data_IF_993677160782
#
_entry.id   IF_993677160782
#
_cell.length_a   1.000
_cell.length_b   1.000
_cell.length_c   1.000
_cell.angle_alpha   90.00
_cell.angle_beta   90.00
_cell.angle_gamma   90.00
#
_symmetry.space_group_name_H-M   'P 1'
#
loop_
_entity.id
_entity.type
_entity.pdbx_description
1 polymer ?
#
# COMPACT_ATOMS: atom_id res chain seq x y z
N UNK A 1 -12.57 -13.73 10.24
CA UNK A 1 -11.67 -13.09 9.52
C UNK A 1 -11.28 -11.16 9.65
N UNK A 2 -10.32 -10.85 9.63
CA UNK A 2 -9.74 -9.37 9.89
C UNK A 2 -9.80 -9.06 8.05
N UNK A 3 -9.92 -7.60 8.29
CA UNK A 3 -9.88 -6.79 6.04
C UNK A 3 -9.16 -6.63 6.13
N UNK A 4 -7.62 -6.58 7.14
CA UNK A 4 -6.64 -7.24 6.39
C UNK A 4 -6.02 -8.60 5.66
N UNK A 5 -6.87 -9.51 6.19
CA UNK A 5 -7.02 -10.70 5.77
C UNK A 5 -7.50 -10.81 4.33
N UNK A 6 -8.63 -9.99 4.20
CA UNK A 6 -9.83 -10.03 2.96
C UNK A 6 -8.94 -9.07 1.88
N UNK A 7 -8.05 -8.04 2.28
CA UNK A 7 -7.65 -7.45 1.33
C UNK A 7 -6.55 -8.44 0.80
N UNK A 8 -5.80 -9.17 1.58
CA UNK A 8 -4.57 -9.97 1.56
C UNK A 8 -4.93 -10.70 0.18
N UNK A 9 -5.78 -11.47 0.39
CA UNK A 9 -6.05 -12.56 -0.32
C UNK A 9 -6.59 -12.46 -1.26
N UNK A 10 -7.51 -11.04 -1.52
CA UNK A 10 -8.15 -10.33 -3.04
C UNK A 10 -6.50 -9.97 -3.70
N UNK A 11 -5.62 -9.11 -3.24
CA UNK A 11 -4.53 -9.40 -3.58
C UNK A 11 -3.45 -10.27 -4.25
N UNK A 12 -4.03 -11.59 -3.53
CA UNK A 12 -3.32 -12.76 -4.38
C UNK A 12 -4.10 -13.17 -5.30
N UNK A 13 -5.33 -13.27 -4.66
CA UNK A 13 -6.48 -14.06 -5.90
C UNK A 13 -6.65 -12.85 -7.71
N UNK A 14 -5.73 -11.80 -7.62
CA UNK A 14 -6.25 -10.93 -8.61
C UNK A 14 -4.86 -10.16 -9.20
N UNK A 15 -4.04 -11.04 -8.50
CA UNK A 15 -2.52 -10.23 -8.51
C UNK A 15 -2.13 -8.99 -8.69
N UNK A 16 -2.91 -8.20 -7.60
CA UNK A 16 -2.71 -6.97 -7.18
C UNK A 16 -0.72 -6.23 -7.01
N UNK A 17 -0.29 -5.54 -7.01
CA UNK A 17 1.14 -5.35 -6.92
C UNK A 17 0.84 -4.75 -5.03
N UNK A 18 1.60 -4.80 -4.63
CA UNK A 18 1.72 -4.56 -3.12
C UNK A 18 2.89 -3.46 -2.67
N UNK A 19 2.89 -1.87 -2.21
CA UNK A 19 3.67 -1.11 -2.05
C UNK A 19 3.38 -0.64 -0.49
N UNK A 20 4.13 0.18 0.36
CA UNK A 20 4.27 0.22 1.65
C UNK A 20 4.69 1.87 1.16
N UNK A 21 3.42 3.14 2.78
CA UNK A 21 3.76 3.82 2.59
C UNK A 21 4.70 4.26 3.54
N UNK A 22 6.02 5.39 3.52
CA UNK A 22 6.77 4.86 4.24
C UNK A 22 6.82 6.37 5.53
N UNK A 23 6.40 7.34 4.52
CA UNK A 23 6.12 8.88 5.61
C UNK A 23 5.03 8.96 6.21
N UNK A 24 3.43 8.56 6.06
CA UNK A 24 2.19 8.80 6.41
C UNK A 24 1.14 7.50 6.31
N UNK A 25 0.26 7.19 7.07
CA UNK A 25 -0.85 6.61 7.03
C UNK A 25 -1.87 7.20 5.62
N UNK A 26 -2.33 6.54 5.24
CA UNK A 26 -3.18 6.18 3.96
C UNK A 26 -4.45 7.22 4.15
N UNK A 27 -4.17 8.29 3.49
CA UNK A 27 -5.68 9.10 3.37
C UNK A 27 -5.86 9.70 2.06
N UNK A 28 -6.95 9.86 2.04
CA UNK A 28 -7.19 10.67 0.66
C UNK A 28 -6.59 12.04 0.02
N UNK A 29 -5.61 11.45 -1.43
CA UNK A 29 -4.93 12.36 -1.87
C UNK A 29 -3.45 12.16 -1.84
N UNK A 30 -2.83 11.59 -0.76
CA UNK A 30 -1.68 10.87 -0.61
C UNK A 30 -1.17 9.72 -0.87
N UNK A 31 -1.77 9.33 -2.09
CA UNK A 31 -1.17 8.24 -2.48
C UNK A 31 -1.24 8.52 -4.25
N UNK A 32 -1.37 7.44 -5.35
CA UNK A 32 -1.94 7.83 -6.63
C UNK A 32 -3.09 6.53 -6.66
N UNK A 33 -3.99 7.49 -7.64
CA UNK A 33 -5.39 7.24 -7.31
C UNK A 33 -5.23 5.98 -8.70
N UNK A 34 -4.42 5.94 -9.77
CA UNK A 34 -5.08 5.31 -10.93
C UNK A 34 -4.51 3.92 -10.89
N UNK A 35 -5.39 2.56 -11.03
CA UNK A 35 -5.16 1.46 -10.30
C UNK A 35 -5.15 1.13 -8.97
N UNK A 36 -5.59 2.58 -7.82
CA UNK A 36 -5.31 1.60 -6.86
C UNK A 36 -6.78 0.66 -6.39
N UNK A 37 -6.75 -0.09 -5.53
CA UNK A 37 -7.45 -1.12 -5.60
C UNK A 37 -8.17 -1.28 -4.13
N UNK A 38 -7.36 -1.52 -2.59
CA UNK A 38 -7.53 -1.42 -1.78
C UNK A 38 -6.15 -1.34 -0.74
N UNK A 39 -6.47 -0.72 0.46
CA UNK A 39 -5.44 -1.18 1.21
C UNK A 39 -5.59 -1.22 3.27
N UNK A 40 -4.59 -1.95 3.03
CA UNK A 40 -4.45 -2.11 5.16
C UNK A 40 -3.69 -1.02 5.64
N UNK A 41 -4.43 0.03 6.54
CA UNK A 41 -3.83 0.93 7.36
C UNK A 41 -3.73 -0.15 8.67
N UNK A 42 -2.48 0.70 9.06
CA UNK A 42 -1.65 -0.19 10.61
C UNK A 42 -2.11 0.70 11.45
N UNK A 43 -2.42 2.04 11.40
CA UNK A 43 -2.92 2.95 12.23
C UNK A 43 -1.72 2.98 13.13
N UNK A 44 -0.48 2.71 13.07
CA UNK A 44 0.50 2.78 13.81
C UNK A 44 2.26 2.63 13.07
N UNK A 45 2.91 3.51 12.95
CA UNK A 45 4.58 2.79 12.38
C UNK A 45 4.43 1.29 12.61
N UNK A 46 4.86 0.57 11.92
CA UNK A 46 5.48 -0.79 11.79
C UNK A 46 6.22 -1.66 11.15
N UNK A 47 7.04 -1.93 11.71
CA UNK A 47 8.21 -2.95 10.82
C UNK A 47 7.74 -3.87 10.04
N UNK A 48 7.96 -3.68 8.33
CA UNK A 48 7.57 -4.42 7.90
C UNK A 48 9.28 -5.08 6.79
N UNK A 49 9.91 -6.21 6.72
CA UNK A 49 11.28 -6.15 6.30
C UNK A 49 11.86 -5.20 6.10
N UNK A 50 12.55 -4.78 7.31
CA UNK A 50 13.26 -3.98 7.74
C UNK A 50 12.85 -2.37 7.28
N UNK A 51 12.03 -2.30 7.00
CA UNK A 51 11.05 -0.93 6.52
C UNK A 51 10.11 -0.62 7.62
N UNK A 52 10.54 0.63 8.26
CA UNK A 52 8.79 1.30 8.99
C UNK A 52 8.09 1.77 8.07
N UNK A 53 6.99 1.52 8.44
CA UNK A 53 5.71 2.01 7.12
C UNK A 53 4.68 1.65 8.17
N UNK A 54 3.46 2.69 7.46
CA UNK A 54 2.42 3.13 8.23
C UNK A 54 1.41 2.02 7.82
N UNK A 55 1.39 1.79 6.28
CA UNK A 55 0.40 1.42 5.52
C UNK A 55 0.57 0.45 4.41
N UNK A 56 0.03 -0.78 4.09
CA UNK A 56 -0.10 -1.23 2.55
C UNK A 56 -0.99 -0.90 1.52
N UNK A 57 -0.59 -0.43 0.43
CA UNK A 57 -1.32 0.08 -0.30
C UNK A 57 -1.76 -1.04 -1.82
N UNK A 58 -2.26 -1.37 -2.31
CA UNK A 58 -2.53 -2.43 -3.32
C UNK A 58 -3.21 -1.71 -4.64
N UNK A 59 -2.36 -2.05 -5.77
CA UNK A 59 -2.72 -1.66 -6.72
C UNK A 59 -2.67 -2.67 -8.33
N UNK A 60 -3.78 -2.19 -9.04
CA UNK A 60 -3.91 -3.04 -10.30
C UNK A 60 -2.56 -2.80 -11.34
N UNK A 61 -1.76 -2.27 -11.43
CA UNK A 61 -0.47 -1.76 -12.26
C UNK A 61 1.17 -1.91 -11.41
N UNK A 62 1.94 -1.62 -11.45
CA UNK A 62 2.93 -1.26 -11.16
C UNK A 62 3.26 0.23 -11.43
N UNK A 63 3.59 0.54 -10.12
CA UNK A 63 3.83 2.00 -9.93
C UNK A 63 5.05 2.28 -10.50
N UNK A 64 5.24 3.92 -11.31
CA UNK A 64 6.39 3.96 -11.64
C UNK A 64 7.22 4.78 -10.43
N UNK A 65 8.68 4.49 -10.73
CA UNK A 65 9.66 5.21 -9.74
C UNK A 65 9.07 6.97 -9.65
N UNK A 66 9.00 7.47 -10.30
CA UNK A 66 8.51 8.98 -10.05
C UNK A 66 7.39 9.06 -9.00
N UNK A 67 6.38 8.14 -9.58
CA UNK A 67 5.00 7.72 -7.99
C UNK A 67 5.61 7.29 -6.86
N UNK A 68 6.11 6.65 -7.18
CA UNK A 68 6.45 5.94 -5.70
C UNK A 68 7.70 7.02 -5.05
N UNK A 69 8.01 7.66 -5.59
CA UNK A 69 9.05 8.98 -5.28
C UNK A 69 8.29 10.67 -4.28
N UNK A 70 7.25 10.46 -5.22
CA UNK A 70 6.28 11.38 -4.98
C UNK A 70 5.42 11.19 -3.70
N UNK A 71 5.42 10.01 -3.39
CA UNK A 71 4.08 9.67 -2.56
C UNK A 71 4.95 8.82 -1.37
N UNK A 72 6.10 8.65 -1.38
CA UNK A 72 6.81 7.91 -0.86
C UNK A 72 6.84 6.68 -0.11
N UNK A 73 6.74 5.82 -1.16
CA UNK A 73 5.90 4.66 -1.62
C UNK A 73 7.17 3.45 -1.63
N UNK A 74 6.84 2.91 -1.13
CA UNK A 74 8.22 1.40 -1.67
C UNK A 74 7.66 0.14 -1.60
N UNK A 75 8.36 -0.78 -2.62
CA UNK A 75 8.06 -2.13 -3.00
C UNK A 75 7.82 -3.32 -1.21
#
# INVERSE_FOLDING_TARGET
MTNEDYVRRSADKYGWKRYYSTLRPVSMGTQPKDGFMDFVNYDDRTEVDRKMVWAELYYNRELTEKEMRDYDLVK
#
